data_IF_427355171654
#
_entry.id   IF_427355171654
#
_cell.length_a   1.000
_cell.length_b   1.000
_cell.length_c   1.000
_cell.angle_alpha   90.00
_cell.angle_beta   90.00
_cell.angle_gamma   90.00
#
_symmetry.space_group_name_H-M   'P 1'
#
loop_
_entity.id
_entity.type
_entity.pdbx_description
1 polymer ?
#
# COMPACT_ATOMS: atom_id res chain seq x y z
N UNK A 1 -17.90 14.02 1.80
CA UNK A 1 -16.45 13.24 1.22
C UNK A 1 -17.45 11.83 1.79
N UNK A 2 -17.38 11.79 0.59
CA UNK A 2 -17.56 9.79 0.17
C UNK A 2 -16.78 8.87 0.25
N UNK A 3 -16.80 7.77 1.04
CA UNK A 3 -16.03 7.01 1.18
C UNK A 3 -14.83 6.10 0.13
N UNK A 4 -15.09 6.90 -1.05
CA UNK A 4 -14.62 6.62 -2.10
C UNK A 4 -13.20 7.41 -2.42
N UNK A 5 -13.02 8.12 -1.78
CA UNK A 5 -11.91 9.04 -1.59
C UNK A 5 -10.78 8.61 -1.28
N UNK A 6 -11.14 7.92 -0.13
CA UNK A 6 -9.75 7.78 0.74
C UNK A 6 -8.98 5.99 0.38
N UNK A 7 -8.04 6.08 0.42
CA UNK A 7 -7.05 5.23 0.02
C UNK A 7 -7.25 4.05 1.20
N UNK A 8 -7.63 2.67 0.31
CA UNK A 8 -7.77 1.34 0.92
C UNK A 8 -6.67 1.23 2.53
N UNK A 9 -6.39 2.04 2.78
CA UNK A 9 -5.17 1.61 3.90
C UNK A 9 -5.71 1.76 5.33
N UNK A 10 -6.03 0.87 5.90
CA UNK A 10 -7.04 0.95 7.78
C UNK A 10 -6.23 1.90 8.37
N UNK A 11 -6.60 2.47 9.41
CA UNK A 11 -5.73 3.22 9.96
C UNK A 11 -5.06 2.28 10.82
N UNK A 12 -5.45 1.38 11.41
CA UNK A 12 -4.69 -0.14 11.98
C UNK A 12 -3.16 -0.18 11.47
N UNK A 13 -3.23 -0.15 9.86
CA UNK A 13 -1.69 -0.07 9.25
C UNK A 13 -1.06 1.45 9.52
N UNK A 14 -1.35 2.23 10.28
CA UNK A 14 -1.03 3.48 9.93
C UNK A 14 -0.33 4.04 11.49
N UNK A 15 -1.27 3.28 12.37
CA UNK A 15 -0.59 3.48 14.06
C UNK A 15 1.04 3.00 14.15
N UNK A 16 1.47 2.47 13.67
CA UNK A 16 2.70 1.85 13.66
C UNK A 16 3.69 2.83 12.72
N UNK A 17 3.50 3.42 12.31
CA UNK A 17 4.11 4.27 11.51
C UNK A 17 4.52 5.86 11.89
N UNK A 18 5.84 6.01 12.04
CA UNK A 18 6.69 6.92 12.64
C UNK A 18 6.06 8.29 12.08
N UNK A 19 4.83 8.99 11.50
CA UNK A 19 4.82 9.67 11.18
C UNK A 19 3.44 10.05 11.93
N UNK A 20 2.85 11.40 12.18
CA UNK A 20 1.75 12.07 12.25
C UNK A 20 0.59 11.39 11.66
N UNK A 21 -0.58 10.95 12.23
CA UNK A 21 -1.28 10.59 11.18
C UNK A 21 -1.96 10.90 10.35
N UNK A 22 -2.42 12.65 10.36
CA UNK A 22 -2.53 13.23 9.52
C UNK A 22 -1.97 13.06 8.02
N UNK A 23 -0.16 13.43 8.45
CA UNK A 23 0.69 13.04 7.21
C UNK A 23 1.07 11.97 6.91
N UNK A 24 0.60 10.95 7.30
CA UNK A 24 0.59 9.47 6.57
C UNK A 24 -0.80 9.68 5.83
N UNK A 25 -2.47 10.15 5.85
CA UNK A 25 -3.09 10.27 5.48
C UNK A 25 -3.15 11.45 4.35
N UNK A 26 -2.09 12.41 4.62
CA UNK A 26 -2.17 12.81 3.23
C UNK A 26 -1.33 12.41 2.13
N UNK A 27 0.31 11.70 2.61
CA UNK A 27 0.58 11.01 1.77
C UNK A 27 -0.30 9.97 0.66
N UNK A 28 -1.08 9.07 1.41
CA UNK A 28 -1.96 8.29 0.95
C UNK A 28 -2.75 8.58 0.09
N UNK A 29 -3.77 10.07 0.60
CA UNK A 29 -4.54 10.37 -0.67
C UNK A 29 -3.59 10.66 -1.80
N UNK A 30 -2.50 11.11 -2.11
CA UNK A 30 -1.50 11.83 -3.08
C UNK A 30 -1.09 10.28 -4.00
N UNK A 31 -0.81 9.24 -3.02
CA UNK A 31 -0.79 8.07 -4.23
C UNK A 31 -2.01 7.28 -4.41
N UNK A 32 -3.67 7.60 -3.75
CA UNK A 32 -4.67 7.59 -4.44
C UNK A 32 -4.88 8.03 -5.58
N UNK A 33 -4.47 9.09 -5.90
CA UNK A 33 -4.63 9.84 -6.96
C UNK A 33 -3.78 9.86 -8.10
N UNK A 34 -2.24 9.54 -7.59
CA UNK A 34 -1.19 8.83 -8.55
C UNK A 34 -1.54 7.29 -9.08
N UNK A 35 -2.46 6.57 -8.32
CA UNK A 35 -2.91 5.34 -8.94
C UNK A 35 -4.07 5.49 -9.74
N UNK A 36 -4.80 6.58 -9.55
CA UNK A 36 -6.17 6.96 -10.51
C UNK A 36 -6.31 6.68 -11.72
N UNK A 37 -6.64 5.56 -12.47
CA UNK A 37 -6.72 5.44 -14.27
C UNK A 37 -5.98 4.77 -14.46
N UNK A 38 -4.80 4.14 -13.76
CA UNK A 38 -3.36 3.14 -13.65
C UNK A 38 -3.43 1.55 -12.76
N UNK A 39 -4.97 1.52 -12.17
CA UNK A 39 -5.01 0.14 -11.32
C UNK A 39 -5.22 -0.76 -12.67
N UNK A 40 -5.84 -0.50 -13.72
CA UNK A 40 -5.50 -1.98 -14.90
C UNK A 40 -4.75 -2.31 -15.20
N UNK A 41 -3.78 -1.20 -15.50
CA UNK A 41 -2.61 -1.60 -15.61
C UNK A 41 -1.68 -2.26 -14.81
N UNK A 42 -1.50 -1.82 -13.46
CA UNK A 42 -0.83 -2.20 -12.60
C UNK A 42 -1.59 -3.79 -11.96
N UNK A 43 -2.66 -3.72 -11.88
CA UNK A 43 -3.32 -5.30 -12.26
C UNK A 43 -3.26 -6.17 -12.43
N UNK A 44 -2.30 -5.80 -13.55
CA UNK A 44 -1.80 -7.50 -14.96
C UNK A 44 -0.61 -6.94 -15.39
N UNK A 45 0.18 -5.86 -14.73
CA UNK A 45 1.60 -6.34 -14.66
C UNK A 45 2.25 -6.76 -13.45
N UNK A 46 1.64 -6.82 -12.41
CA UNK A 46 1.73 -7.43 -11.14
C UNK A 46 0.87 -8.84 -10.18
N UNK A 47 1.40 -9.31 -9.49
CA UNK A 47 0.87 -10.73 -9.30
C UNK A 47 -0.31 -9.85 -7.70
N UNK A 48 -1.31 -10.89 -8.04
CA UNK A 48 -2.35 -10.56 -6.78
C UNK A 48 -2.33 -10.92 -5.79
N UNK A 49 -1.78 -10.79 -4.70
CA UNK A 49 -1.48 -11.31 -3.43
C UNK A 49 -2.80 -11.75 -2.73
N UNK A 50 -4.10 -10.77 -2.58
CA UNK A 50 -5.58 -11.11 -2.02
C UNK A 50 -6.40 -10.31 -1.95
N UNK A 51 -7.28 -10.42 -2.03
CA UNK A 51 -8.70 -9.56 -2.16
C UNK A 51 -8.79 -8.70 -0.64
N UNK A 52 -8.72 -7.77 -0.28
CA UNK A 52 -9.19 -6.93 0.25
C UNK A 52 -10.43 -6.38 0.37
N UNK A 53 -11.22 -6.20 1.68
CA UNK A 53 -12.82 -5.60 1.87
C UNK A 53 -12.38 -4.25 0.71
N UNK A 54 -11.86 -3.67 0.97
CA UNK A 54 -12.07 -2.54 0.05
C UNK A 54 -10.92 -1.89 -1.17
N UNK A 55 -10.36 -3.12 -1.52
CA UNK A 55 -9.29 -2.79 -2.53
C UNK A 55 -8.53 -4.44 -2.89
N UNK A 56 -7.49 -4.51 -3.51
CA UNK A 56 -6.93 -5.39 -3.98
C UNK A 56 -5.17 -5.18 -3.58
N UNK A 57 -4.72 -5.94 -3.09
CA UNK A 57 -3.37 -5.99 -2.92
C UNK A 57 -2.52 -6.87 -3.71
N UNK A 58 -1.27 -5.75 -4.46
CA UNK A 58 -0.22 -6.31 -5.34
C UNK A 58 1.15 -6.94 -4.84
N UNK A 59 1.49 -7.91 -5.02
CA UNK A 59 3.12 -7.83 -5.39
C UNK A 59 4.01 -7.38 -6.32
N UNK A 60 4.35 -6.10 -6.23
CA UNK A 60 5.47 -5.72 -6.72
C UNK A 60 6.45 -5.66 -6.61
N UNK A 61 7.67 -5.35 -8.02
CA UNK A 61 9.12 -4.79 -7.46
C UNK A 61 9.35 -3.84 -6.36
N UNK A 62 10.63 -4.94 -5.49
CA UNK A 62 11.45 -4.31 -4.36
C UNK A 62 11.29 -2.36 -4.82
N UNK A 63 11.88 -1.78 -5.48
CA UNK A 63 12.39 -0.48 -6.30
C UNK A 63 10.49 0.21 -6.29
N UNK A 64 9.68 -0.36 -6.04
CA UNK A 64 8.31 0.34 -6.63
C UNK A 64 7.88 1.37 -5.91
N UNK A 65 8.60 1.46 -4.38
CA UNK A 65 7.62 2.77 -3.45
C UNK A 65 9.10 4.01 -3.94
N UNK A 66 10.21 3.65 -4.57
CA UNK A 66 11.20 4.43 -4.46
C UNK A 66 11.08 5.15 -5.65
N UNK A 67 10.30 4.41 -6.73
CA UNK A 67 9.83 5.05 -8.31
C UNK A 67 8.32 6.04 -7.96
N UNK A 68 7.50 5.32 -7.18
CA UNK A 68 6.51 5.92 -6.89
C UNK A 68 7.14 7.67 -5.98
N UNK A 69 7.71 7.62 -4.92
CA UNK A 69 8.31 8.06 -4.24
C UNK A 69 8.90 9.42 -4.88
N UNK A 70 9.89 9.04 -5.72
CA UNK A 70 10.69 10.25 -6.73
C UNK A 70 9.57 10.96 -7.58
N UNK A 71 8.13 10.03 -8.14
CA UNK A 71 7.34 10.71 -8.90
C UNK A 71 6.66 11.40 -8.28
N UNK A 72 5.85 11.83 -6.89
CA UNK A 72 5.68 12.35 -6.21
C UNK A 72 6.33 13.40 -5.44
N UNK A 73 7.50 13.18 -5.45
CA UNK A 73 8.05 14.29 -4.64
C UNK A 73 8.25 13.38 -3.25
N UNK A 74 8.35 12.83 -2.88
CA UNK A 74 8.34 12.25 -1.41
C UNK A 74 9.77 12.36 -0.87
N UNK A 75 10.05 12.26 -0.16
CA UNK A 75 11.30 12.49 1.32
C UNK A 75 11.35 10.43 1.09
N UNK A 76 12.33 10.02 1.44
CA UNK A 76 12.85 8.93 1.79
C UNK A 76 11.96 8.36 3.31
N UNK A 77 11.71 9.19 3.92
CA UNK A 77 11.62 8.95 5.09
C UNK A 77 9.38 8.76 4.68
N UNK A 78 9.09 9.88 3.95
CA UNK A 78 7.72 9.60 3.45
C UNK A 78 7.36 8.55 2.70
N UNK A 79 8.71 8.05 1.36
CA UNK A 79 8.54 6.79 0.64
C UNK A 79 8.24 5.66 1.76
N UNK A 80 9.12 5.52 2.77
CA UNK A 80 9.18 4.12 3.85
C UNK A 80 7.95 3.98 4.92
N UNK A 81 7.06 5.08 4.97
CA UNK A 81 6.14 5.10 5.54
C UNK A 81 4.61 5.04 4.93
N UNK A 82 4.77 5.41 3.82
CA UNK A 82 3.82 4.38 2.69
C UNK A 82 3.70 3.28 2.37
N UNK A 83 5.05 2.96 2.46
CA UNK A 83 5.33 1.17 1.96
C UNK A 83 5.00 0.71 3.13
N UNK A 84 5.61 1.13 4.45
CA UNK A 84 4.74 0.21 5.30
C UNK A 84 3.39 0.13 5.58
N UNK A 85 3.07 1.20 5.43
CA UNK A 85 1.78 1.08 5.41
C UNK A 85 0.97 0.18 4.14
N UNK A 86 1.30 0.09 3.31
CA UNK A 86 0.73 -1.37 2.50
C UNK A 86 1.22 -2.70 2.88
N UNK A 87 2.47 -2.76 3.37
CA UNK A 87 2.96 -3.88 3.70
C UNK A 87 2.09 -4.44 5.24
N UNK A 88 2.22 -3.19 6.00
CA UNK A 88 1.36 -3.61 7.23
C UNK A 88 -0.44 -3.76 6.62
N UNK A 89 -0.76 -3.37 5.69
CA UNK A 89 -2.03 -3.81 5.38
C UNK A 89 -2.02 -5.16 4.74
N UNK A 90 -1.20 -5.71 4.38
CA UNK A 90 -1.17 -7.28 3.72
C UNK A 90 -0.81 -7.93 4.64
N UNK A 91 -0.32 -7.60 5.71
CA UNK A 91 0.36 -8.70 6.99
C UNK A 91 -0.72 -8.35 7.81
N UNK A 92 -1.94 -7.16 7.89
CA UNK A 92 -2.91 -7.85 8.79
C UNK A 92 -4.25 -8.46 8.10
N UNK A 93 -4.38 -8.52 6.28
CA UNK A 93 -4.93 -8.89 5.98
C UNK A 93 -4.78 -10.34 6.56
N UNK A 94 -3.63 -10.86 5.70
CA UNK A 94 -2.66 -11.84 6.04
C UNK A 94 -3.17 -12.92 7.31
N UNK A 95 -2.93 -12.33 8.23
CA UNK A 95 -3.34 -12.99 9.82
C UNK A 95 -4.69 -13.27 9.77
N UNK A 96 -5.61 -12.34 8.92
CA UNK A 96 -7.26 -12.78 9.33
C UNK A 96 -7.51 -14.34 8.36
N UNK A 97 -6.41 -14.58 7.64
CA UNK A 97 -6.70 -15.19 6.36
C UNK A 97 -5.33 -16.78 6.98
N UNK A 98 -4.80 -16.28 7.44
CA UNK A 98 -3.63 -17.68 8.70
C UNK A 98 -2.77 -17.41 7.70
N UNK A 99 -1.85 -16.76 6.74
CA UNK A 99 -1.38 -16.81 5.94
C UNK A 99 -0.13 -15.47 6.34
N UNK A 100 -0.16 -14.93 7.09
CA UNK A 100 1.00 -13.95 7.55
C UNK A 100 2.62 -14.47 7.56
N UNK A 101 2.76 -15.74 7.90
CA UNK A 101 3.88 -15.95 7.49
C UNK A 101 4.54 -16.23 6.17
N UNK A 102 3.64 -16.66 5.11
CA UNK A 102 4.04 -16.76 3.95
C UNK A 102 4.17 -15.24 3.39
N UNK A 103 3.24 -13.97 3.63
CA UNK A 103 3.63 -12.74 3.13
C UNK A 103 4.92 -12.07 3.63
N UNK A 104 5.01 -12.86 5.22
CA UNK A 104 6.35 -11.92 5.88
C UNK A 104 7.53 -12.67 4.96
N UNK A 105 7.56 -13.42 4.45
CA UNK A 105 8.75 -14.40 3.59
C UNK A 105 8.41 -13.50 1.59
N UNK A 106 7.48 -13.35 1.75
CA UNK A 106 7.23 -12.87 0.35
C UNK A 106 7.67 -11.20 0.31
N UNK A 107 7.63 -10.50 1.55
CA UNK A 107 8.03 -9.26 1.69
C UNK A 107 9.90 -9.13 1.50
N UNK A 108 10.46 -10.33 1.91
CA UNK A 108 11.97 -10.20 1.68
C UNK A 108 12.35 -9.57 0.21
N UNK A 109 11.69 -9.82 -0.74
CA UNK A 109 12.09 -10.09 -2.29
C UNK A 109 10.87 -9.11 -3.11
N UNK A 110 9.99 -8.63 -1.93
CA UNK A 110 9.30 -8.36 -2.83
C UNK A 110 8.60 -6.85 -2.14
N UNK A 111 7.75 -5.50 -2.58
CA UNK A 111 6.98 -5.36 -1.96
C UNK A 111 5.33 -5.14 -1.84
N UNK A 112 4.63 -4.67 -0.94
CA UNK A 112 2.90 -4.40 -1.09
C UNK A 112 2.63 -3.47 -2.02
N UNK A 113 1.45 -3.60 -3.16
CA UNK A 113 0.95 -2.16 -3.08
C UNK A 113 -0.76 -2.52 -2.65
N UNK A 114 -1.49 -1.63 -2.34
CA UNK A 114 -2.64 -1.86 -2.00
C UNK A 114 -3.42 -0.61 -3.40
N UNK A 115 -4.24 -1.32 -4.07
CA UNK A 115 -5.44 -0.53 -4.81
C UNK A 115 -6.73 -0.43 -4.76
N UNK A 116 -7.16 1.00 -4.38
CA UNK A 116 -8.59 1.00 -4.09
C UNK A 116 -9.12 0.58 -5.36
N UNK A 117 -10.79 0.00 -4.90
CA UNK A 117 -11.95 -0.41 -6.05
C UNK A 117 -12.46 0.71 -6.46
#
# INVERSE_FOLDING_TARGET
MTSADLHPIPDAACRRIPLPFEAINALLARIADYFRGKERALGRQYERALDASDGVVLFADVDFWDRAGDALGFTDAETAAVQRAHETTLLLAGDREDRRAEFETALDVRTAVVLGR
#
